data_IF_456966793502
#
_entry.id   IF_456966793502
#
_cell.length_a   1.000
_cell.length_b   1.000
_cell.length_c   1.000
_cell.angle_alpha   90.00
_cell.angle_beta   90.00
_cell.angle_gamma   90.00
#
_symmetry.space_group_name_H-M   'P 1'
#
loop_
_entity.id
_entity.type
_entity.pdbx_description
1 polymer ?
#
# COMPACT_ATOMS: atom_id res chain seq x y z
N UNK A 1 11.86 -0.87 14.39
CA UNK A 1 11.43 -0.38 13.13
C UNK A 1 11.70 -1.56 12.29
N UNK A 2 12.77 -2.19 12.44
CA UNK A 2 13.65 -2.79 11.01
C UNK A 2 12.11 -3.89 11.19
N UNK A 3 11.61 -4.46 12.15
CA UNK A 3 10.46 -5.70 12.17
C UNK A 3 9.18 -5.80 11.45
N UNK A 4 8.92 -4.19 11.47
CA UNK A 4 7.72 -3.47 10.82
C UNK A 4 8.24 -3.54 9.78
N UNK A 5 9.36 -2.76 9.04
CA UNK A 5 9.43 -2.87 7.95
C UNK A 5 9.79 -4.46 7.34
N UNK A 6 10.42 -5.20 7.65
CA UNK A 6 10.39 -6.66 7.38
C UNK A 6 8.98 -7.13 6.91
N UNK A 7 7.90 -6.83 8.16
CA UNK A 7 7.08 -7.35 7.73
C UNK A 7 6.06 -6.70 6.19
N UNK A 8 6.15 -5.52 6.40
CA UNK A 8 5.45 -4.88 5.52
C UNK A 8 6.03 -5.36 3.94
N UNK A 9 7.34 -5.51 3.85
CA UNK A 9 8.10 -6.05 2.71
C UNK A 9 7.72 -7.53 2.63
N UNK A 10 7.51 -8.27 3.96
CA UNK A 10 7.51 -9.77 3.62
C UNK A 10 5.40 -9.64 3.24
N UNK A 11 4.75 -8.69 3.29
CA UNK A 11 3.48 -8.90 2.67
C UNK A 11 3.41 -8.41 1.47
N UNK A 12 4.08 -7.68 1.49
CA UNK A 12 4.16 -6.80 -0.12
C UNK A 12 4.23 -7.97 -1.00
N UNK A 13 5.13 -9.03 -1.05
CA UNK A 13 6.24 -9.82 -1.43
C UNK A 13 5.28 -11.29 -1.45
N UNK A 14 4.39 -10.84 -0.50
CA UNK A 14 2.99 -12.47 -0.14
C UNK A 14 2.48 -11.74 -1.63
N UNK A 15 1.82 -10.76 -1.41
CA UNK A 15 1.09 -9.93 -2.64
C UNK A 15 1.10 -10.09 -3.58
N UNK A 16 2.41 -9.26 -4.05
CA UNK A 16 3.13 -9.47 -5.45
C UNK A 16 3.33 -10.43 -6.03
N UNK A 17 3.32 -10.21 -6.80
CA UNK A 17 3.53 -11.50 -8.04
C UNK A 17 2.65 -12.40 -8.10
N UNK A 18 1.45 -12.45 -7.83
CA UNK A 18 0.26 -13.06 -7.97
C UNK A 18 -0.13 -12.93 -9.93
N UNK A 19 -0.18 -12.17 -10.46
CA UNK A 19 0.27 -11.69 -11.29
C UNK A 19 1.33 -11.92 -12.60
N UNK A 20 2.45 -11.93 -12.15
CA UNK A 20 3.89 -12.27 -12.68
C UNK A 20 5.13 -11.05 -12.45
N UNK A 21 4.46 -10.45 -11.69
CA UNK A 21 5.78 -9.35 -11.23
C UNK A 21 5.68 -9.10 -9.98
N UNK A 22 6.70 -9.97 -9.18
CA UNK A 22 7.37 -9.76 -7.98
C UNK A 22 7.42 -8.77 -7.14
N UNK A 23 7.76 -7.55 -7.98
CA UNK A 23 8.12 -6.46 -7.13
C UNK A 23 7.15 -5.27 -7.69
N UNK A 24 5.81 -5.56 -8.04
CA UNK A 24 4.78 -4.61 -8.16
C UNK A 24 3.29 -4.86 -7.66
N UNK A 25 2.41 -3.78 -6.93
CA UNK A 25 1.26 -4.79 -6.65
C UNK A 25 -0.01 -3.89 -7.87
N UNK A 26 -0.57 -4.91 -8.05
CA UNK A 26 -1.74 -4.50 -9.26
C UNK A 26 -2.78 -4.03 -8.45
N UNK A 27 -3.97 -2.96 -8.93
CA UNK A 27 -4.76 -2.85 -7.94
C UNK A 27 -5.59 -3.81 -7.25
N UNK A 28 -5.64 -4.77 -7.54
CA UNK A 28 -6.63 -5.90 -6.89
C UNK A 28 -5.69 -6.22 -5.79
N UNK A 29 -4.44 -6.40 -6.16
CA UNK A 29 -3.17 -7.09 -5.02
C UNK A 29 -3.20 -5.94 -3.61
N UNK A 30 -2.80 -4.74 -4.10
CA UNK A 30 -2.96 -3.67 -3.39
C UNK A 30 -4.17 -3.36 -2.63
N UNK A 31 -5.34 -3.62 -3.23
CA UNK A 31 -6.72 -3.84 -2.58
C UNK A 31 -6.88 -4.98 -1.09
N UNK A 32 -6.59 -5.78 -1.78
CA UNK A 32 -6.12 -6.63 -0.65
C UNK A 32 -5.17 -6.78 0.35
N UNK A 33 -4.15 -6.34 0.20
CA UNK A 33 -3.32 -5.73 1.16
C UNK A 33 -3.29 -4.88 2.31
N UNK A 34 -4.16 -3.81 1.72
CA UNK A 34 -4.64 -3.08 2.72
C UNK A 34 -6.00 -3.12 3.20
N UNK A 35 -6.49 -4.02 2.72
CA UNK A 35 -8.08 -4.44 3.88
C UNK A 35 -7.18 -5.38 4.46
N UNK A 36 -5.75 -6.21 4.70
CA UNK A 36 -5.72 -7.62 5.38
C UNK A 36 -4.86 -6.79 6.52
N UNK A 37 -3.90 -6.32 5.89
CA UNK A 37 -2.95 -5.77 6.83
C UNK A 37 -2.99 -4.51 7.74
N UNK A 38 -3.85 -3.40 6.63
CA UNK A 38 -3.96 -2.30 7.00
C UNK A 38 -5.10 -1.92 7.75
N UNK A 39 -6.60 -2.59 8.31
CA UNK A 39 -7.31 -2.34 8.38
C UNK A 39 -8.10 -1.34 9.32
N UNK A 40 -6.86 -0.94 10.29
CA UNK A 40 -6.90 -0.01 10.94
C UNK A 40 -6.37 1.54 10.54
N UNK A 41 -5.76 1.40 9.44
CA UNK A 41 -4.62 2.66 8.43
C UNK A 41 -5.60 3.39 7.79
N UNK A 42 -6.35 2.43 6.93
CA UNK A 42 -6.92 2.70 6.08
C UNK A 42 -8.94 2.69 6.18
N UNK A 43 -9.37 3.00 7.27
CA UNK A 43 -11.17 3.58 7.48
C UNK A 43 -11.56 2.96 6.89
N UNK A 44 -11.46 3.35 5.21
CA UNK A 44 -12.42 3.13 4.07
C UNK A 44 -11.64 1.91 3.32
N UNK A 45 -11.01 1.16 3.55
CA UNK A 45 -10.29 0.10 2.87
C UNK A 45 -11.43 -1.04 1.93
N UNK A 46 -12.67 -1.00 3.24
CA UNK A 46 -13.71 -1.81 2.14
C UNK A 46 -14.04 -0.54 0.93
N UNK A 47 -14.13 0.16 1.39
CA UNK A 47 -14.69 1.40 -0.46
C UNK A 47 -13.58 0.94 -1.15
N UNK A 48 -14.07 0.41 -2.15
CA UNK A 48 -13.11 0.25 -3.80
C UNK A 48 -12.94 1.38 -4.07
N UNK A 49 -13.61 2.21 -4.21
CA UNK A 49 -13.55 3.74 -4.68
C UNK A 49 -12.59 4.94 -3.79
N UNK A 50 -12.34 4.34 -2.65
CA UNK A 50 -11.34 5.22 -1.79
C UNK A 50 -9.97 4.99 -2.25
N UNK A 51 -10.12 3.06 -2.33
CA UNK A 51 -8.60 2.24 -2.44
C UNK A 51 -8.40 2.65 -3.79
N UNK A 52 -9.19 3.00 -5.01
CA UNK A 52 -8.95 3.39 -5.95
C UNK A 52 -8.77 4.71 -6.52
N UNK A 53 -8.91 5.21 -5.77
CA UNK A 53 -8.40 6.96 -5.80
C UNK A 53 -6.68 6.92 -4.80
N UNK A 54 -6.76 5.96 -3.91
CA UNK A 54 -5.16 5.55 -3.32
C UNK A 54 -5.00 5.40 -4.02
N UNK A 55 -4.83 4.55 -4.75
CA UNK A 55 -4.32 3.75 -6.00
C UNK A 55 -3.80 4.66 -6.91
N UNK A 56 -4.66 5.54 -7.53
CA UNK A 56 -4.62 6.48 -8.46
C UNK A 56 -3.42 7.96 -8.19
N UNK A 57 -3.89 8.22 -7.08
CA UNK A 57 -2.88 9.08 -6.66
C UNK A 57 -2.04 8.76 -6.21
N UNK A 58 -1.16 7.30 -5.87
CA UNK A 58 -0.20 6.57 -5.83
C UNK A 58 0.97 6.37 -7.11
N UNK A 59 -0.11 6.05 -7.91
CA UNK A 59 0.67 5.42 -9.03
C UNK A 59 1.18 6.74 -10.04
N UNK A 60 2.12 7.34 -9.27
CA UNK A 60 2.71 8.42 -9.80
C UNK A 60 3.30 8.21 -11.82
N UNK A 61 3.62 6.73 -11.90
CA UNK A 61 3.81 6.58 -13.55
C UNK A 61 2.62 6.28 -14.19
N UNK A 62 1.61 6.16 -13.75
CA UNK A 62 0.72 6.25 -14.42
C UNK A 62 0.07 4.79 -15.20
N UNK A 63 1.13 3.64 -14.64
CA UNK A 63 1.40 2.10 -14.98
C UNK A 63 0.09 0.98 -14.27
N UNK A 64 -0.28 1.97 -13.80
CA UNK A 64 -1.83 0.93 -13.04
C UNK A 64 -1.34 -0.12 -12.03
N UNK A 65 0.26 0.10 -11.80
CA UNK A 65 0.65 -0.81 -10.45
C UNK A 65 1.28 -0.31 -9.40
N UNK A 66 1.77 -0.70 -8.39
CA UNK A 66 2.41 -0.41 -7.71
C UNK A 66 3.60 -0.75 -7.31
N UNK A 67 4.82 0.15 -7.48
CA UNK A 67 6.35 -0.31 -7.26
C UNK A 67 6.06 -0.51 -5.72
N UNK A 68 6.86 -1.06 -5.42
CA UNK A 68 7.81 -1.18 -3.71
C UNK A 68 7.57 0.08 -3.31
N UNK A 69 8.39 1.42 -4.18
CA UNK A 69 8.81 2.55 -3.85
C UNK A 69 7.74 3.53 -3.51
N UNK A 70 6.59 3.29 -4.15
CA UNK A 70 5.30 4.22 -4.05
C UNK A 70 4.44 3.40 -3.27
N UNK A 71 4.46 2.37 -2.87
CA UNK A 71 4.03 1.78 -1.67
C UNK A 71 4.57 1.87 -0.19
N UNK A 72 5.64 1.89 -0.45
CA UNK A 72 6.64 3.05 0.53
C UNK A 72 6.25 3.96 1.14
N UNK A 73 6.23 5.07 0.33
CA UNK A 73 6.23 6.56 0.13
C UNK A 73 4.77 6.40 0.73
N UNK A 74 3.76 5.54 0.74
CA UNK A 74 2.15 5.57 0.97
C UNK A 74 2.08 5.02 2.82
N UNK A 75 2.83 4.24 3.05
CA UNK A 75 3.23 3.88 4.06
C UNK A 75 3.94 4.93 5.32
N UNK A 76 4.79 6.13 4.56
CA UNK A 76 4.97 6.76 5.18
C UNK A 76 4.28 7.81 5.39
N UNK A 77 3.59 8.19 4.45
CA UNK A 77 2.48 9.31 4.42
C UNK A 77 1.29 8.86 5.04
N UNK A 78 0.75 7.83 4.94
CA UNK A 78 -0.09 7.44 6.11
C UNK A 78 0.35 7.30 7.58
N UNK A 79 1.68 7.18 8.06
CA UNK A 79 2.44 6.65 9.58
C UNK A 79 2.57 8.31 9.79
N UNK A 80 2.83 9.31 8.85
CA UNK A 80 2.55 10.78 9.19
C UNK A 80 1.54 11.27 9.64
N UNK A 81 0.51 11.20 8.70
CA UNK A 81 -0.98 11.56 8.92
C UNK A 81 -1.43 11.23 10.23
N UNK A 82 -1.21 9.44 11.04
CA UNK A 82 -1.49 9.23 11.67
C UNK A 82 -0.98 9.03 12.90
N UNK A 83 -0.10 9.19 12.95
CA UNK A 83 1.70 9.75 14.05
C UNK A 83 1.01 10.98 14.87
N UNK A 84 0.22 12.06 13.93
CA UNK A 84 0.69 13.17 15.28
C UNK A 84 1.93 13.71 14.96
N UNK A 85 2.60 13.71 14.04
CA UNK A 85 3.85 14.32 13.64
C UNK A 85 3.52 16.04 13.12
N UNK A 86 2.79 16.82 14.16
CA UNK A 86 2.71 18.07 14.14
C UNK A 86 3.72 18.70 14.85
N UNK A 87 4.67 18.70 13.51
CA UNK A 87 5.66 20.11 13.74
C UNK A 87 5.54 21.27 14.59
#
# INVERSE_FOLDING_TARGET
MESAVSVLVSQFKAHAGSDGSPDTLSRDEFHKLVKSELPNFVKNADDPAVVDQLMSSLDNDSDGELSFLEFWQLIGHLASKHGGFSQ
#
